data_IF_239960474897
#
_entry.id   IF_239960474897
#
_cell.length_a   1.000
_cell.length_b   1.000
_cell.length_c   1.000
_cell.angle_alpha   90.00
_cell.angle_beta   90.00
_cell.angle_gamma   90.00
#
_symmetry.space_group_name_H-M   'P 1'
#
loop_
_entity.id
_entity.type
_entity.pdbx_description
1 polymer ?
#
# COMPACT_ATOMS: atom_id res chain seq x y z
N UNK A 1 -13.39 -8.04 0.77
CA UNK A 1 -13.75 -6.95 0.27
C UNK A 1 -13.08 -5.38 0.00
N UNK A 2 -12.89 -4.58 -0.57
CA UNK A 2 -12.30 -3.42 -0.80
C UNK A 2 -13.32 -2.43 -0.10
N UNK A 3 -12.68 -1.74 0.70
CA UNK A 3 -13.70 -0.37 1.66
C UNK A 3 -12.60 0.83 0.85
N UNK A 4 -13.86 2.21 1.03
CA UNK A 4 -13.73 3.31 0.36
C UNK A 4 -12.20 3.89 1.34
N UNK A 5 -11.55 4.84 1.01
CA UNK A 5 -9.90 5.09 1.70
C UNK A 5 -10.72 6.71 2.16
N UNK A 6 -10.11 7.29 3.29
CA UNK A 6 -9.73 8.89 3.82
C UNK A 6 -9.42 9.39 2.82
N UNK A 7 -9.84 10.12 2.16
CA UNK A 7 -8.91 11.77 1.60
C UNK A 7 -7.13 11.47 1.45
N UNK A 8 -6.51 11.43 2.72
CA UNK A 8 -5.35 11.61 3.08
C UNK A 8 -4.65 10.01 3.01
N UNK A 9 -5.14 9.36 3.20
CA UNK A 9 -4.56 7.88 2.32
C UNK A 9 -4.79 7.69 1.24
N UNK A 10 -5.96 8.07 0.52
CA UNK A 10 -6.14 7.78 -1.33
C UNK A 10 -5.02 8.83 -1.53
N UNK A 11 -4.50 9.97 -1.21
CA UNK A 11 -3.72 10.87 -1.95
C UNK A 11 -2.33 10.08 -1.39
N UNK A 12 -1.74 9.58 -0.27
CA UNK A 12 -0.62 8.50 -0.45
C UNK A 12 -0.60 7.12 -0.83
N UNK A 13 -1.93 6.92 -0.96
CA UNK A 13 -2.32 5.39 -2.15
C UNK A 13 -1.77 6.24 -3.44
N UNK A 14 -2.45 7.25 -4.05
CA UNK A 14 -2.01 7.93 -5.23
C UNK A 14 -0.32 8.18 -6.33
N UNK A 15 0.13 8.48 -5.22
CA UNK A 15 1.34 8.54 -4.82
C UNK A 15 2.71 7.00 -4.60
N UNK A 16 2.07 6.49 -4.10
CA UNK A 16 2.45 5.47 -4.03
C UNK A 16 2.13 4.19 -5.17
N UNK A 17 1.51 4.01 -6.14
CA UNK A 17 0.70 3.61 -7.17
C UNK A 17 1.42 4.30 -8.80
N UNK A 18 1.81 5.47 -8.40
CA UNK A 18 2.97 6.00 -9.43
C UNK A 18 4.04 5.73 -9.51
N UNK A 19 4.58 5.40 -8.61
CA UNK A 19 5.87 5.45 -8.27
C UNK A 19 6.05 3.25 -8.35
N UNK A 20 5.24 2.89 -7.65
CA UNK A 20 5.49 1.21 -7.61
C UNK A 20 4.54 0.35 -8.58
N UNK A 21 3.12 1.31 -9.37
CA UNK A 21 2.15 0.39 -10.08
C UNK A 21 1.93 -0.84 -9.77
N UNK A 22 2.08 -2.40 -10.19
CA UNK A 22 1.63 -3.69 -9.92
C UNK A 22 3.56 -3.92 -9.50
N UNK A 23 4.43 -3.26 -9.28
CA UNK A 23 5.54 -3.99 -8.44
C UNK A 23 5.74 -3.92 -6.87
N UNK A 24 6.41 -5.04 -6.84
CA UNK A 24 6.93 -5.00 -5.29
C UNK A 24 7.73 -4.32 -4.63
N UNK A 25 7.35 -3.76 -3.67
CA UNK A 25 8.59 -2.86 -2.84
C UNK A 25 8.37 -2.80 -1.12
N UNK A 26 9.42 -2.52 -0.25
CA UNK A 26 9.47 -3.00 0.80
C UNK A 26 9.26 -1.65 1.40
N UNK A 27 8.98 -1.45 3.11
CA UNK A 27 9.27 -0.68 3.64
C UNK A 27 9.39 0.61 3.72
N UNK A 28 11.09 0.77 3.46
CA UNK A 28 12.00 1.29 3.15
C UNK A 28 11.92 2.16 1.85
N UNK A 29 11.67 1.37 0.89
CA UNK A 29 11.29 2.01 -0.65
C UNK A 29 10.32 3.38 -0.64
N UNK A 30 8.86 2.43 0.38
CA UNK A 30 7.74 3.70 0.35
C UNK A 30 8.07 4.58 1.39
N UNK A 31 8.87 4.54 2.04
CA UNK A 31 9.03 5.77 3.15
C UNK A 31 10.21 6.86 2.50
N UNK A 32 11.23 5.89 1.32
CA UNK A 32 11.84 7.12 0.58
C UNK A 32 10.92 7.63 -0.39
N UNK A 33 10.01 7.07 -1.05
CA UNK A 33 8.74 7.42 -2.17
C UNK A 33 8.05 8.30 -1.55
N UNK A 34 7.08 8.21 -0.56
CA UNK A 34 6.27 9.11 -0.08
C UNK A 34 6.86 10.30 0.72
N UNK A 35 8.65 10.05 0.93
CA UNK A 35 8.53 11.43 1.72
C UNK A 35 8.54 11.47 3.36
N UNK A 36 8.01 10.61 3.70
CA UNK A 36 7.50 10.35 4.74
C UNK A 36 8.67 10.02 5.78
N UNK A 37 8.70 11.08 6.95
CA UNK A 37 9.71 10.98 7.81
C UNK A 37 9.42 10.50 9.55
N UNK A 38 7.62 10.24 9.17
CA UNK A 38 7.26 9.81 10.61
C UNK A 38 7.07 7.98 10.00
N UNK A 39 7.89 6.69 11.04
CA UNK A 39 7.79 5.41 10.72
C UNK A 39 6.37 5.32 11.30
N UNK A 40 5.76 5.74 12.16
CA UNK A 40 4.24 5.45 12.99
C UNK A 40 3.21 5.84 11.71
N UNK A 41 3.16 6.86 11.05
CA UNK A 41 2.72 7.60 10.36
C UNK A 41 2.41 6.23 8.99
N UNK A 42 3.47 5.66 8.64
CA UNK A 42 3.64 4.83 7.89
C UNK A 42 2.82 3.97 7.47
N UNK A 43 3.29 3.44 9.38
CA UNK A 43 2.75 1.60 9.95
C UNK A 43 1.08 1.53 9.58
N UNK A 44 0.62 2.83 9.79
CA UNK A 44 -0.72 3.44 9.99
C UNK A 44 -1.42 3.04 8.84
N UNK A 45 -0.59 3.82 8.20
CA UNK A 45 -1.03 3.85 6.49
C UNK A 45 -0.94 2.54 5.94
N UNK A 46 -0.06 1.67 5.86
CA UNK A 46 0.08 0.33 5.70
C UNK A 46 -0.95 -0.80 6.24
N UNK A 47 -1.53 -0.32 7.60
CA UNK A 47 -2.19 -1.26 8.13
C UNK A 47 -3.82 -1.09 7.53
N UNK A 48 -3.84 0.23 7.94
CA UNK A 48 -5.62 0.82 7.07
C UNK A 48 -5.51 0.17 5.33
N UNK A 49 -4.57 1.02 4.29
CA UNK A 49 -4.58 -0.27 3.25
C UNK A 49 -4.09 -1.59 3.22
N UNK A 50 -3.60 -2.18 3.93
CA UNK A 50 -4.26 -3.64 4.09
C UNK A 50 -5.56 -3.82 4.15
N UNK A 51 -6.01 -3.69 5.78
CA UNK A 51 -7.66 -4.24 6.00
C UNK A 51 -7.85 -3.59 5.40
N UNK A 52 -8.57 -2.30 4.32
CA UNK A 52 -9.49 -1.89 3.79
C UNK A 52 -9.36 -2.58 2.27
N UNK A 53 -8.23 -3.13 1.59
CA UNK A 53 -7.57 -4.45 0.44
C UNK A 53 -7.30 -3.35 -0.49
N UNK A 54 -6.83 -2.43 -0.33
CA UNK A 54 -5.76 -1.50 -1.57
C UNK A 54 -4.04 -2.27 -1.55
N UNK A 55 -3.42 -2.84 -0.14
CA UNK A 55 -2.51 -3.10 -0.42
C UNK A 55 -2.36 -4.55 0.14
N UNK A 56 -1.30 -5.41 -0.72
CA UNK A 56 -0.98 -6.75 -0.79
C UNK A 56 0.09 -7.01 0.75
N UNK A 57 0.25 -7.79 1.41
CA UNK A 57 1.82 -7.74 2.19
C UNK A 57 1.86 -9.01 2.03
N UNK A 58 3.30 -9.39 1.61
CA UNK A 58 3.74 -10.84 1.68
C UNK A 58 5.12 -11.23 2.59
N UNK A 59 5.38 -12.12 2.97
CA UNK A 59 6.70 -11.66 3.10
C UNK A 59 7.87 -12.21 1.78
N UNK A 60 9.48 -12.02 1.92
CA UNK A 60 10.00 -12.08 1.01
C UNK A 60 10.31 -13.26 1.05
N UNK A 61 10.23 -14.04 -0.47
CA UNK A 61 10.89 -15.09 -0.53
C UNK A 61 11.98 -16.00 -0.38
N UNK A 62 12.94 -14.78 -0.53
CA UNK A 62 14.02 -15.05 0.19
C UNK A 62 14.89 -14.69 1.32
N UNK A 63 13.85 -13.65 2.14
CA UNK A 63 14.42 -13.51 3.74
C UNK A 63 13.06 -13.48 4.13
N UNK A 64 12.26 -14.72 4.82
CA UNK A 64 10.87 -14.34 5.26
C UNK A 64 10.63 -13.50 6.18
N UNK A 65 11.64 -12.58 6.78
CA UNK A 65 12.09 -11.84 7.73
C UNK A 65 11.54 -9.74 7.76
N UNK A 66 11.79 -10.09 6.38
CA UNK A 66 11.18 -8.94 5.56
C UNK A 66 9.89 -9.14 4.77
N UNK A 67 9.02 -8.19 4.96
CA UNK A 67 7.42 -7.84 4.30
C UNK A 67 7.88 -7.15 3.14
N UNK A 68 7.18 -7.64 2.00
CA UNK A 68 6.89 -6.97 0.48
C UNK A 68 5.48 -6.71 0.44
N UNK A 69 5.54 -5.26 -0.17
CA UNK A 69 4.24 -4.70 -0.02
C UNK A 69 3.93 -4.33 -1.87
N UNK A 70 2.51 -4.70 -2.19
CA UNK A 70 2.43 -4.49 -3.52
C UNK A 70 0.85 -3.88 -3.43
N UNK A 71 1.10 -3.07 -4.13
CA UNK A 71 -0.33 -1.91 -4.28
C UNK A 71 -1.59 -2.81 -5.52
N UNK A 72 -2.65 -2.94 -4.91
CA UNK A 72 -3.83 -3.30 -5.91
C UNK A 72 -4.26 -2.37 -6.57
N UNK A 73 -4.78 -2.61 -7.76
CA UNK A 73 -4.99 -1.86 -9.01
C UNK A 73 -5.66 -0.90 -8.66
N UNK A 74 -6.08 -0.01 -9.26
CA UNK A 74 -6.94 1.21 -8.71
C UNK A 74 -8.39 0.97 -9.19
N UNK A 75 -8.11 0.38 -10.65
CA UNK A 75 -9.46 -0.19 -11.25
C UNK A 75 -10.26 -1.37 -10.43
N UNK A 76 -9.13 -2.63 -10.04
CA UNK A 76 -9.87 -3.39 -9.82
C UNK A 76 -10.33 -3.52 -8.18
N UNK A 77 -9.77 -2.30 -7.22
CA UNK A 77 -10.16 -2.01 -5.97
C UNK A 77 -11.32 -1.52 -5.68
N UNK A 78 -11.85 -0.55 -7.14
CA UNK A 78 -12.94 0.21 -7.01
C UNK A 78 -14.13 -0.55 -7.62
N UNK A 79 -13.70 -1.64 -8.79
CA UNK A 79 -14.60 -2.40 -8.95
C UNK A 79 -15.15 -3.88 -7.78
N UNK A 80 -14.34 -4.03 -6.94
CA UNK A 80 -14.71 -4.75 -6.15
C UNK A 80 -15.42 -3.92 -5.07
N UNK A 81 -15.20 -2.49 -4.77
CA UNK A 81 -16.01 -1.41 -4.27
C UNK A 81 -17.56 -1.60 -5.27
N UNK A 82 -17.60 -1.69 -6.16
CA UNK A 82 -19.15 -1.27 -7.11
C UNK A 82 -20.11 -2.16 -7.07
N UNK A 83 -19.06 -3.93 -6.03
CA UNK A 83 -19.90 -5.19 -6.13
C UNK A 83 -20.85 -4.92 -5.24
#
# INVERSE_FOLDING_TARGET
MTEPLPKWEMRKYAYLWKNFQKKEFTNEQAIKALKEKNPHLMSVLFYDLKNMGWLFVERDKKDQRKKVYKIKEPNEAVKEMAK
#
